data_IF_883597766838
#
_entry.id   IF_883597766838
#
_cell.length_a   1.000
_cell.length_b   1.000
_cell.length_c   1.000
_cell.angle_alpha   90.00
_cell.angle_beta   90.00
_cell.angle_gamma   90.00
#
_symmetry.space_group_name_H-M   'P 1'
#
loop_
_entity.id
_entity.type
_entity.pdbx_description
1 polymer ?
#
# COMPACT_ATOMS: atom_id res chain seq x y z
N UNK A 1 -14.54 5.30 20.33
CA UNK A 1 -13.54 3.81 19.94
C UNK A 1 -14.49 3.01 19.75
N UNK A 2 -14.12 1.97 18.99
CA UNK A 2 -15.62 0.60 17.93
C UNK A 2 -14.82 -0.46 18.02
N UNK A 3 -13.90 -0.97 18.90
CA UNK A 3 -13.61 -2.65 19.00
C UNK A 3 -14.38 -3.05 19.19
N UNK A 4 -15.04 -3.88 18.19
CA UNK A 4 -16.20 -5.24 18.18
C UNK A 4 -15.44 -6.71 17.81
N UNK A 5 -15.28 -7.29 18.66
CA UNK A 5 -14.00 -8.83 18.44
C UNK A 5 -14.87 -9.44 17.42
N UNK A 6 -15.89 -9.53 16.89
CA UNK A 6 -16.10 -10.54 15.72
C UNK A 6 -16.17 -9.66 14.28
N UNK A 7 -15.83 -8.54 14.46
CA UNK A 7 -15.85 -8.15 13.16
C UNK A 7 -14.41 -7.47 13.09
N UNK A 8 -13.78 -7.40 14.29
CA UNK A 8 -12.29 -7.53 13.94
C UNK A 8 -11.78 -8.97 13.46
N UNK A 9 -11.93 -9.59 13.98
CA UNK A 9 -11.94 -11.14 13.73
C UNK A 9 -11.98 -11.58 12.35
N UNK A 10 -12.94 -10.66 11.59
CA UNK A 10 -13.98 -11.57 10.47
C UNK A 10 -13.03 -10.57 9.51
N UNK A 11 -12.48 -8.71 9.61
CA UNK A 11 -11.43 -8.91 8.98
C UNK A 11 -10.36 -8.75 8.57
N UNK A 12 -9.72 -9.53 10.44
CA UNK A 12 -8.52 -10.22 9.58
C UNK A 12 -8.41 -11.27 8.63
N UNK A 13 -9.51 -12.55 8.91
CA UNK A 13 -9.52 -13.27 8.10
C UNK A 13 -10.32 -13.05 6.87
N UNK A 14 -10.68 -11.90 6.52
CA UNK A 14 -10.81 -11.42 4.93
C UNK A 14 -9.32 -10.86 4.25
N UNK A 15 -8.41 -9.71 5.39
CA UNK A 15 -7.50 -9.36 4.49
C UNK A 15 -6.59 -10.57 4.54
N UNK A 16 -6.24 -11.99 5.21
CA UNK A 16 -5.50 -13.01 5.15
C UNK A 16 -5.77 -13.90 4.20
N UNK A 17 -7.07 -14.02 3.43
CA UNK A 17 -7.49 -14.58 2.74
C UNK A 17 -8.21 -16.00 3.62
N UNK A 18 -7.85 -16.02 4.88
CA UNK A 18 -8.21 -17.31 5.01
C UNK A 18 -9.68 -17.21 5.63
N UNK A 19 -10.67 -16.31 5.41
CA UNK A 19 -11.91 -16.32 5.43
C UNK A 19 -12.90 -16.60 4.22
N UNK A 20 -13.98 -16.45 4.60
CA UNK A 20 -14.77 -16.83 3.64
C UNK A 20 -15.19 -15.48 2.19
N UNK A 21 -14.09 -15.45 1.72
CA UNK A 21 -13.75 -14.49 0.65
C UNK A 21 -13.88 -15.40 -0.86
N UNK A 22 -14.41 -14.38 -2.09
CA UNK A 22 -13.81 -15.45 -3.24
C UNK A 22 -13.27 -14.98 -4.05
N UNK A 23 -12.11 -13.97 -3.31
CA UNK A 23 -11.00 -13.53 -3.94
C UNK A 23 -9.81 -13.83 -3.06
N UNK A 24 -9.18 -14.96 -2.42
CA UNK A 24 -8.17 -15.33 -1.48
C UNK A 24 -6.99 -14.58 -2.38
N UNK A 25 -5.93 -14.32 -1.30
CA UNK A 25 -4.39 -13.83 -1.98
C UNK A 25 -4.46 -12.62 -2.56
N UNK A 26 -5.32 -11.62 -2.35
CA UNK A 26 -5.41 -10.42 -2.81
C UNK A 26 -4.35 -9.85 -2.45
N UNK A 27 -3.34 -8.78 -3.31
CA UNK A 27 -2.79 -8.08 -3.26
C UNK A 27 -3.13 -6.52 -3.44
N UNK A 28 -3.05 -5.70 -2.04
CA UNK A 28 -3.30 -4.20 -2.62
C UNK A 28 -2.48 -3.31 -2.58
N UNK A 29 -2.48 -2.68 -3.95
CA UNK A 29 -0.93 -2.02 -4.21
C UNK A 29 -1.35 -0.50 -3.83
N UNK A 30 -0.73 -0.07 -2.63
CA UNK A 30 -0.84 1.11 -1.89
C UNK A 30 -1.12 2.09 -2.58
N UNK A 31 -0.08 2.57 -3.81
CA UNK A 31 -0.03 3.86 -4.22
C UNK A 31 -1.55 3.88 -5.48
N UNK A 32 -2.15 2.88 -6.03
CA UNK A 32 -3.07 2.61 -6.83
C UNK A 32 -4.35 3.14 -5.46
N UNK A 33 -4.51 2.62 -4.51
CA UNK A 33 -5.68 2.70 -3.15
C UNK A 33 -5.34 4.22 -3.26
N UNK A 34 -4.07 4.39 -2.61
CA UNK A 34 -3.84 6.34 -2.49
C UNK A 34 -4.45 7.23 -3.34
N UNK A 35 -3.96 6.86 -4.76
CA UNK A 35 -4.58 7.89 -5.67
C UNK A 35 -6.23 7.64 -6.20
N UNK A 36 -6.46 6.52 -5.58
CA UNK A 36 -7.83 6.72 -5.69
C UNK A 36 -9.08 6.74 -4.60
N UNK A 37 -8.68 7.06 -3.25
CA UNK A 37 -9.42 7.13 -2.15
C UNK A 37 -8.88 8.79 -1.22
N UNK A 38 -7.67 9.11 -1.50
CA UNK A 38 -7.31 10.56 -1.10
C UNK A 38 -6.61 10.90 -2.63
N UNK A 39 -7.01 11.67 -3.76
CA UNK A 39 -6.72 12.08 -5.19
C UNK A 39 -6.20 13.26 -4.94
N UNK A 40 -6.07 14.05 -4.03
CA UNK A 40 -5.41 15.51 -3.54
C UNK A 40 -4.67 15.22 -2.46
N UNK A 41 -4.01 13.94 -1.77
CA UNK A 41 -2.66 13.35 -0.87
C UNK A 41 -3.40 14.72 0.12
N UNK A 42 -4.53 14.94 0.80
CA UNK A 42 -5.27 15.81 1.70
C UNK A 42 -5.12 14.69 2.90
N UNK A 43 -4.85 13.55 2.90
CA UNK A 43 -4.95 12.55 4.04
C UNK A 43 -3.49 12.84 4.24
N UNK A 44 -2.36 12.52 3.75
CA UNK A 44 -1.64 11.66 3.44
C UNK A 44 -0.77 12.75 3.77
N UNK A 45 -0.57 13.81 3.37
CA UNK A 45 -0.40 15.65 4.06
C UNK A 45 -0.15 15.90 5.15
N UNK A 46 -1.52 15.48 6.10
CA UNK A 46 -2.45 15.60 7.34
C UNK A 46 -1.58 14.70 8.20
N UNK A 47 -1.52 14.02 8.22
CA UNK A 47 -0.75 12.93 8.79
C UNK A 47 0.43 12.23 8.84
N UNK A 48 1.28 12.97 7.78
CA UNK A 48 2.81 12.69 7.50
C UNK A 48 3.15 14.13 7.07
N UNK A 49 3.80 15.00 8.05
CA UNK A 49 3.94 16.19 8.25
C UNK A 49 5.38 16.61 7.01
N UNK A 50 6.69 15.60 6.99
CA UNK A 50 7.24 15.73 6.44
C UNK A 50 7.06 15.45 5.09
N UNK A 51 5.93 14.98 4.29
CA UNK A 51 5.44 15.28 3.00
C UNK A 51 4.61 16.36 2.97
N UNK A 52 4.16 17.30 3.42
CA UNK A 52 3.07 18.51 3.79
C UNK A 52 3.49 19.24 2.39
N UNK A 53 4.60 19.37 1.76
CA UNK A 53 5.00 20.22 0.54
C UNK A 53 4.63 19.53 -0.80
N UNK A 54 4.47 17.94 -0.67
CA UNK A 54 4.03 17.22 -2.27
C UNK A 54 2.78 17.75 -2.62
N UNK A 55 2.58 18.14 -3.58
CA UNK A 55 1.16 18.62 -3.73
C UNK A 55 0.22 17.52 -4.74
N UNK A 56 -0.65 17.32 -5.31
CA UNK A 56 -1.68 16.05 -5.61
C UNK A 56 -0.91 15.11 -5.14
N UNK A 57 -1.53 13.79 -6.24
CA UNK A 57 -1.02 12.58 -6.12
C UNK A 57 -0.21 12.15 -6.23
N UNK A 58 1.77 12.95 -6.33
CA UNK A 58 2.79 12.36 -6.44
C UNK A 58 3.06 11.98 -4.99
N UNK A 59 2.19 12.62 -3.94
CA UNK A 59 2.50 12.19 -2.29
C UNK A 59 2.43 10.95 -1.66
N UNK A 60 2.04 10.06 -3.08
CA UNK A 60 1.60 8.38 -2.85
C UNK A 60 2.84 7.81 -3.35
N UNK A 61 3.77 8.49 -4.38
CA UNK A 61 5.12 8.00 -4.81
C UNK A 61 6.08 8.70 -4.27
N UNK A 62 6.30 9.55 -3.38
CA UNK A 62 7.66 10.23 -3.14
C UNK A 62 8.73 10.01 -3.52
N UNK A 63 9.20 8.62 -3.83
CA UNK A 63 10.34 8.79 -4.06
C UNK A 63 10.66 8.60 -5.58
N UNK A 64 9.96 8.88 -6.62
CA UNK A 64 9.45 9.16 -8.01
C UNK A 64 9.58 10.59 -8.30
N UNK A 65 9.83 11.42 -7.25
CA UNK A 65 10.38 12.71 -8.04
C UNK A 65 11.57 12.96 -8.34
N UNK A 66 11.36 14.01 -9.28
CA UNK A 66 12.92 14.14 -9.72
C UNK A 66 13.90 14.36 -8.30
N UNK A 67 15.60 14.04 -8.73
CA UNK A 67 16.19 13.75 -7.45
C UNK A 67 16.65 15.68 -7.12
N UNK A 68 16.45 16.08 -7.53
CA UNK A 68 16.52 17.68 -6.73
C UNK A 68 15.08 18.16 -5.87
N UNK A 69 14.18 17.79 -5.99
CA UNK A 69 13.15 17.46 -5.71
C UNK A 69 12.41 16.91 -4.54
N UNK A 70 12.90 15.15 -4.89
CA UNK A 70 13.18 14.09 -3.73
C UNK A 70 13.66 14.52 -2.78
N UNK A 71 15.12 15.34 -2.94
CA UNK A 71 15.82 15.77 -2.10
C UNK A 71 15.87 16.79 -0.70
N UNK A 72 14.79 17.27 -1.32
CA UNK A 72 14.29 18.06 -0.41
C UNK A 72 13.20 17.63 0.89
N UNK A 73 12.66 16.01 0.70
CA UNK A 73 12.05 15.62 1.70
C UNK A 73 12.50 14.55 2.55
N UNK A 74 12.86 14.52 3.74
CA UNK A 74 13.53 13.72 4.94
C UNK A 74 12.53 12.42 5.07
N UNK A 75 12.14 12.14 3.75
CA UNK A 75 10.87 10.43 4.09
C UNK A 75 11.80 9.57 3.52
N UNK A 76 11.69 8.60 4.25
CA UNK A 76 12.44 7.20 3.33
C UNK A 76 12.41 6.33 2.17
N UNK A 77 12.96 5.90 1.18
CA UNK A 77 13.13 4.68 0.51
C UNK A 77 12.14 3.84 1.04
N UNK A 78 11.08 3.37 0.03
CA UNK A 78 10.18 2.35 0.21
C UNK A 78 11.19 1.02 0.61
N UNK A 79 10.95 0.48 1.67
CA UNK A 79 11.16 -0.61 2.56
C UNK A 79 11.49 -2.38 1.53
N UNK A 80 10.16 -1.92 0.65
CA UNK A 80 9.69 -2.87 -0.26
C UNK A 80 9.62 -2.85 -1.55
N UNK A 81 9.95 -2.90 -2.65
CA UNK A 81 9.62 -2.54 -3.88
C UNK A 81 8.08 -3.35 -3.81
N UNK A 82 6.99 -2.71 -5.20
CA UNK A 82 6.05 -3.21 -4.86
C UNK A 82 5.88 -4.50 -6.10
N UNK A 83 6.63 -4.49 -7.37
CA UNK A 83 6.58 -5.73 -7.87
C UNK A 83 7.59 -6.98 -6.98
N UNK A 84 8.60 -7.03 -6.47
CA UNK A 84 9.33 -7.68 -5.86
C UNK A 84 8.76 -8.27 -4.67
N UNK A 85 7.90 -7.35 -3.85
CA UNK A 85 6.62 -7.32 -2.62
C UNK A 85 5.47 -8.60 -2.88
N UNK A 86 5.04 -8.40 -4.48
CA UNK A 86 4.19 -8.98 -5.26
C UNK A 86 4.67 -10.69 -5.48
N UNK A 87 5.96 -10.58 -6.59
CA UNK A 87 6.39 -11.74 -6.67
C UNK A 87 7.00 -13.02 -5.28
N UNK A 88 7.76 -12.21 -4.22
CA UNK A 88 7.81 -12.75 -3.13
C UNK A 88 5.84 -13.22 -2.35
N UNK A 89 5.56 -12.86 -2.55
CA UNK A 89 3.96 -13.20 -2.32
C UNK A 89 3.46 -14.74 -3.19
N UNK A 90 3.25 -14.26 -4.20
CA UNK A 90 3.05 -15.31 -5.36
C UNK A 90 3.91 -16.53 -5.03
N UNK A 91 4.94 -16.49 -5.06
CA UNK A 91 6.21 -17.73 -5.06
C UNK A 91 5.49 -18.33 -3.42
N UNK A 92 5.50 -17.34 -1.88
CA UNK A 92 5.36 -18.10 -1.05
C UNK A 92 4.02 -18.74 -0.98
N UNK A 93 3.03 -18.41 -1.96
CA UNK A 93 1.45 -18.87 -2.16
C UNK A 93 1.73 -20.21 -3.09
N UNK A 94 2.70 -20.27 -3.80
CA UNK A 94 3.14 -21.30 -5.00
C UNK A 94 1.97 -21.15 -6.13
N UNK A 95 1.78 -19.69 -6.52
CA UNK A 95 1.36 -19.01 -7.36
C UNK A 95 2.27 -18.27 -8.60
N UNK A 96 3.37 -18.84 -8.96
CA UNK A 96 4.44 -18.11 -9.55
C UNK A 96 3.68 -18.74 -11.01
N UNK A 97 4.13 -18.32 -12.22
CA UNK A 97 3.35 -18.61 -13.63
C UNK A 97 4.46 -19.86 -14.60
N UNK A 98 5.22 -19.95 -13.54
CA UNK A 98 6.03 -21.38 -14.03
C UNK A 98 6.00 -23.45 -13.54
N UNK A 99 4.09 -23.20 -13.35
CA UNK A 99 3.75 -24.27 -13.15
C UNK A 99 2.69 -25.02 -14.11
N UNK A 100 2.68 -24.66 -15.43
CA UNK A 100 2.43 -25.13 -16.72
C UNK A 100 3.79 -25.56 -17.60
#
# INVERSE_FOLDING_TARGET
>A
VDGDVANNQMNWQWMAGTGTDTRPNRVLNPVTQGKRYDPDGAYVRRWVPELAGIEGSAVHDPWKLPGRERARYDYPEPMVDLADGLARFRHARGQDEDAA
#
